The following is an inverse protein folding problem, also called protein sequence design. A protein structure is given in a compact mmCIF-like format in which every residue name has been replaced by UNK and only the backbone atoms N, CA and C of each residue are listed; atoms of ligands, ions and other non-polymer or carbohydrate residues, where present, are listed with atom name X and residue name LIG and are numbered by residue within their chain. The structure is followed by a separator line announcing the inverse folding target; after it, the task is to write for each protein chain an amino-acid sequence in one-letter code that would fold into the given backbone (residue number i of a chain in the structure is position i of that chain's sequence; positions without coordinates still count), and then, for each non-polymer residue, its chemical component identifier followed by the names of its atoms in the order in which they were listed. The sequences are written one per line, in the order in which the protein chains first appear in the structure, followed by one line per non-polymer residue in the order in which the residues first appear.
data_IF_994573733827
#
_entry.id   IF_994573733827
#
_cell.length_a   1.000
_cell.length_b   1.000
_cell.length_c   1.000
_cell.angle_alpha   90.00
_cell.angle_beta   90.00
_cell.angle_gamma   90.00
#
_symmetry.space_group_name_H-M   'P 1'
#
loop_
_entity.id
_entity.type
_entity.pdbx_description
1 polymer ?
#
# COMPACT_ATOMS: atom_id res chain seq x y z
N UNK A 1 8.67 -8.72 -16.96
CA UNK A 1 8.27 -7.30 -17.47
C UNK A 1 6.78 -7.05 -16.49
N UNK A 2 7.08 -6.27 -15.98
CA UNK A 2 5.24 -5.70 -14.95
C UNK A 2 4.24 -5.05 -16.18
N UNK A 3 2.89 -5.88 -16.26
CA UNK A 3 1.98 -5.27 -17.02
C UNK A 3 1.80 -3.84 -16.58
N UNK A 4 1.46 -2.94 -17.70
CA UNK A 4 1.07 -1.27 -17.47
C UNK A 4 -0.16 -1.63 -16.98
N UNK A 5 -0.60 -1.79 -15.72
CA UNK A 5 -1.82 -2.43 -15.02
C UNK A 5 -1.59 -1.49 -13.82
N UNK A 6 -2.84 -0.92 -13.32
CA UNK A 6 -3.18 -0.17 -12.41
C UNK A 6 -3.98 -0.71 -11.52
N UNK A 7 -3.36 -1.14 -10.42
CA UNK A 7 -5.06 -1.81 -9.33
C UNK A 7 -4.67 -0.88 -8.25
N UNK A 8 -6.26 -0.30 -7.78
CA UNK A 8 -6.90 0.03 -6.79
C UNK A 8 -7.66 -0.20 -5.93
N UNK A 9 -8.17 -0.35 -4.21
CA UNK A 9 -9.06 -0.54 -3.48
C UNK A 9 -10.54 0.52 -3.12
N UNK A 10 -11.30 0.44 -3.16
CA UNK A 10 -12.42 1.10 -2.45
C UNK A 10 -13.46 0.06 -2.43
N UNK A 11 -13.80 -0.06 -1.19
CA UNK A 11 -14.86 -1.62 -0.55
C UNK A 11 -15.71 -0.22 0.04
N UNK A 12 -15.83 0.68 0.65
CA UNK A 12 -16.88 1.52 1.76
C UNK A 12 -17.93 1.56 0.65
N UNK A 13 -17.93 2.05 -0.39
CA UNK A 13 -19.28 2.56 -1.39
C UNK A 13 -19.41 4.27 -1.28
N UNK A 14 -18.48 4.71 -0.58
CA UNK A 14 -18.58 6.04 0.10
C UNK A 14 -18.22 6.80 -1.42
N UNK A 15 -18.33 8.19 -1.66
CA UNK A 15 -17.52 8.97 -2.67
C UNK A 15 -15.81 8.98 -2.21
N UNK A 16 -15.61 9.18 -3.05
CA UNK A 16 -13.69 9.30 -2.64
C UNK A 16 -13.61 10.69 -1.89
N UNK A 17 -12.83 10.97 -1.11
CA UNK A 17 -12.56 12.18 -0.60
C UNK A 17 -11.55 13.09 -1.69
N UNK A 18 -11.32 14.42 -1.00
CA UNK A 18 -10.40 15.47 -2.08
C UNK A 18 -9.20 14.66 -2.20
N UNK A 19 -8.61 14.28 -1.33
CA UNK A 19 -7.39 14.00 -0.85
C UNK A 19 -7.43 12.92 -2.15
N UNK A 20 -8.62 11.79 -1.90
CA UNK A 20 -8.36 10.45 -3.06
C UNK A 20 -8.53 10.84 -4.33
N UNK A 21 -9.71 11.98 -4.97
CA UNK A 21 -9.64 12.71 -6.04
C UNK A 21 -8.29 13.19 -6.82
N UNK A 22 -7.61 13.57 -5.85
CA UNK A 22 -6.41 14.46 -6.65
C UNK A 22 -5.36 13.23 -6.75
N UNK A 23 -5.22 12.11 -5.91
CA UNK A 23 -4.36 11.00 -6.60
C UNK A 23 -4.79 10.06 -8.09
N UNK A 24 -6.14 9.68 -7.77
CA UNK A 24 -6.80 9.21 -8.87
C UNK A 24 -6.80 10.15 -10.28
N UNK A 25 -6.39 11.51 -10.03
CA UNK A 25 -6.17 12.35 -11.22
C UNK A 25 -5.30 12.49 -11.41
N UNK A 26 -4.24 12.55 -10.36
CA UNK A 26 -2.74 12.33 -10.62
C UNK A 26 -2.32 11.42 -11.66
N UNK A 27 -2.85 10.05 -10.98
CA UNK A 27 -2.96 8.43 -12.23
C UNK A 27 -3.18 8.77 -13.51
N UNK A 28 -4.45 8.89 -13.97
CA UNK A 28 -4.93 9.57 -15.10
C UNK A 28 -4.10 10.49 -16.14
N UNK A 29 -3.53 11.29 -15.52
CA UNK A 29 -2.53 12.32 -16.11
C UNK A 29 -1.25 11.72 -16.51
N UNK A 30 -0.86 11.34 -15.64
CA UNK A 30 0.73 11.13 -15.85
C UNK A 30 0.56 9.51 -16.27
N UNK A 31 -0.07 8.40 -16.29
CA UNK A 31 -0.36 6.89 -16.37
C UNK A 31 -1.24 6.52 -17.47
N UNK A 32 -1.64 7.71 -18.80
CA UNK A 32 -2.40 7.91 -19.56
C UNK A 32 -2.37 6.54 -20.47
N UNK A 33 -1.44 5.38 -20.58
CA UNK A 33 -1.60 4.35 -21.40
C UNK A 33 -1.41 3.21 -20.59
N UNK A 34 -2.00 3.39 -19.43
CA UNK A 34 -2.15 2.27 -18.00
C UNK A 34 -3.61 1.74 -18.23
N UNK A 35 -3.84 0.77 -18.38
CA UNK A 35 -5.19 0.07 -17.79
C UNK A 35 -5.31 0.35 -16.33
N UNK A 36 -6.24 1.03 -15.60
CA UNK A 36 -6.61 1.15 -14.35
C UNK A 36 -7.86 0.27 -13.62
N UNK A 37 -8.02 -0.84 -12.44
CA UNK A 37 -8.23 -1.50 -12.32
C UNK A 37 -8.81 -1.36 -10.91
N UNK A 38 -10.32 -0.98 -10.97
CA UNK A 38 -10.68 -0.71 -9.40
C UNK A 38 -11.21 -1.90 -8.64
N UNK A 39 -10.78 -2.46 -7.69
CA UNK A 39 -11.32 -3.57 -7.17
C UNK A 39 -12.28 -3.01 -5.89
N UNK A 40 -13.83 -3.37 -6.08
CA UNK A 40 -14.89 -3.26 -5.23
C UNK A 40 -15.68 -4.42 -5.02
N UNK A 41 -17.05 -4.09 -4.25
CA UNK A 41 -17.67 -5.47 -4.44
C UNK A 41 -18.20 -5.95 -5.74
N UNK A 42 -18.12 -4.84 -6.62
CA UNK A 42 -18.74 -5.88 -7.57
C UNK A 42 -17.59 -6.44 -8.74
N UNK A 43 -16.35 -6.30 -8.58
CA UNK A 43 -15.16 -6.68 -9.37
C UNK A 43 -14.79 -7.97 -8.43
N UNK A 44 -14.99 -8.64 -6.85
CA UNK A 44 -14.04 -9.21 -6.13
C UNK A 44 -15.38 -9.70 -5.35
N UNK A 45 -15.53 -11.12 -5.71
CA UNK A 45 -16.78 -11.97 -4.17
C UNK A 45 -15.97 -11.77 -2.78
N UNK A 46 -16.47 -11.02 -2.16
CA UNK A 46 -15.98 -11.01 -0.67
C UNK A 46 -15.90 -11.87 0.47
N UNK A 47 -16.80 -13.18 -0.38
CA UNK A 47 -16.83 -14.25 0.20
C UNK A 47 -16.04 -15.42 -0.24
N UNK A 48 -15.32 -14.83 -1.10
CA UNK A 48 -13.81 -15.75 -1.49
C UNK A 48 -12.78 -15.97 -0.67
N UNK A 49 -12.33 -15.30 0.36
CA UNK A 49 -11.67 -15.82 1.29
C UNK A 49 -11.74 -15.40 2.90
N UNK A 50 -11.68 -16.18 3.26
CA UNK A 50 -11.81 -15.77 5.23
C UNK A 50 -11.41 -14.51 5.31
N UNK A 51 -10.50 -14.04 5.32
CA UNK A 51 -9.65 -12.91 5.71
C UNK A 51 -10.46 -11.62 4.94
N UNK A 52 -10.86 -11.79 4.07
CA UNK A 52 -11.42 -11.08 2.94
C UNK A 52 -12.76 -10.67 3.69
N UNK A 53 -13.29 -11.33 4.06
CA UNK A 53 -15.17 -11.66 3.80
C UNK A 53 -15.49 -11.11 5.39
N UNK A 54 -14.25 -11.67 6.50
CA UNK A 54 -14.38 -11.23 8.27
C UNK A 54 -13.66 -9.85 7.90
N UNK A 55 -13.26 -9.27 7.40
CA UNK A 55 -12.65 -7.71 7.30
C UNK A 55 -13.48 -6.74 6.19
N UNK A 56 -14.15 -7.33 5.52
CA UNK A 56 -15.30 -6.59 5.14
C UNK A 56 -16.57 -6.59 5.76
N UNK A 57 -17.01 -7.76 6.04
CA UNK A 57 -18.26 -7.53 7.34
C UNK A 57 -17.80 -6.36 8.13
N UNK A 58 -16.92 -6.35 8.76
CA UNK A 58 -16.30 -5.33 9.83
C UNK A 58 -16.30 -4.19 10.16
N UNK A 59 -16.29 -3.60 8.40
CA UNK A 59 -15.71 -2.85 7.84
C UNK A 59 -14.16 -2.09 7.96
N UNK A 60 -13.73 -3.16 8.07
CA UNK A 60 -11.98 -2.78 7.98
C UNK A 60 -11.75 -2.96 6.56
N UNK A 61 -11.72 -2.26 5.73
CA UNK A 61 -11.65 -2.05 4.62
C UNK A 61 -9.91 -2.34 3.87
N UNK A 62 -9.50 -1.17 4.90
CA UNK A 62 -7.76 -1.56 4.38
C UNK A 62 -7.17 -3.09 4.57
N UNK A 63 -7.78 -3.35 5.43
CA UNK A 63 -7.35 -5.25 5.88
C UNK A 63 -7.83 -6.14 5.12
N UNK A 64 -9.08 -5.51 4.63
CA UNK A 64 -9.36 -6.79 3.32
C UNK A 64 -8.81 -6.01 2.23
N UNK A 65 -8.25 -4.72 1.58
CA UNK A 65 -7.56 -4.67 0.55
C UNK A 65 -6.06 -5.54 0.88
N UNK A 66 -5.46 -5.54 2.00
CA UNK A 66 -4.29 -6.39 2.15
C UNK A 66 -4.06 -7.65 1.38
N UNK A 67 -5.38 -8.08 1.85
CA UNK A 67 -5.87 -9.73 0.54
C UNK A 67 -5.18 -9.42 -0.57
N UNK A 68 -6.77 -8.22 -1.27
CA UNK A 68 -6.57 -7.93 -2.73
C UNK A 68 -5.73 -7.46 -3.38
N UNK A 69 -4.51 -6.97 -2.84
CA UNK A 69 -3.71 -6.17 -3.10
C UNK A 69 -2.51 -7.71 -4.13
N UNK A 70 -2.61 -8.61 -3.02
CA UNK A 70 -1.94 -10.07 -3.60
C UNK A 70 -2.44 -10.14 -4.48
N UNK A 71 -3.32 -10.47 -4.75
CA UNK A 71 -4.80 -11.41 -5.13
C UNK A 71 -4.72 -10.19 -6.56
N UNK A 72 -4.84 -9.52 -6.74
CA UNK A 72 -4.28 -8.26 -7.82
C UNK A 72 -3.23 -8.75 -8.62
N UNK A 73 -2.02 -8.39 -7.94
CA UNK A 73 -0.96 -9.08 -7.99
C UNK A 73 -0.79 -10.11 -9.08
N UNK A 74 -1.24 -11.12 -8.42
CA UNK A 74 -0.73 -12.85 -8.68
C UNK A 74 -1.71 -12.65 -9.76
N UNK A 75 -2.41 -12.65 -9.99
CA UNK A 75 -3.67 -12.82 -11.22
C UNK A 75 -3.83 -12.14 -12.61
N UNK A 76 -2.94 -10.89 -12.11
CA UNK A 76 -3.00 -9.92 -13.03
C UNK A 76 -1.86 -9.25 -13.73
N UNK A 77 -1.09 -9.08 -12.40
CA UNK A 77 0.44 -8.55 -12.76
C UNK A 77 0.02 -6.90 -12.42
N UNK A 78 1.01 -6.38 -12.34
CA UNK A 78 0.99 -4.52 -12.85
C UNK A 78 1.42 -3.96 -11.71
N UNK A 79 0.88 -2.89 -10.91
CA UNK A 79 1.28 -1.96 -10.24
C UNK A 79 -0.29 -2.16 -9.00
N UNK A 80 0.18 -2.36 -8.02
CA UNK A 80 -0.82 -1.64 -6.64
C UNK A 80 -0.79 -0.79 -6.04
N UNK A 81 -1.70 0.47 -6.00
CA UNK A 81 -1.38 1.95 -5.57
C UNK A 81 -2.63 1.77 -4.69
N UNK A 82 -1.78 2.30 -3.04
CA UNK A 82 -3.42 2.29 -2.23
C UNK A 82 -3.60 3.95 -2.63
N UNK A 83 -4.84 4.30 -2.33
CA UNK A 83 -5.51 5.41 -3.17
C UNK A 83 -4.96 6.47 -2.72
N UNK A 84 -4.24 7.02 -1.82
CA UNK A 84 -3.81 7.85 -1.10
C UNK A 84 -2.44 7.83 -1.85
N UNK A 85 -2.27 7.59 -3.07
CA UNK A 85 -0.55 7.52 -2.97
C UNK A 85 -0.92 8.55 -4.68
N UNK A 86 0.01 9.80 -4.56
CA UNK A 86 -0.14 10.77 -5.58
C UNK A 86 0.65 10.33 -6.74
N UNK A 87 0.83 10.46 -7.84
CA UNK A 87 1.80 9.77 -8.80
C UNK A 87 2.49 11.27 -9.38
N UNK A 88 3.77 11.26 -9.12
CA UNK A 88 4.09 12.37 -9.94
C UNK A 88 5.25 11.79 -11.36
N UNK A 89 5.52 11.35 -11.38
CA UNK A 89 6.07 10.40 -12.74
C UNK A 89 5.89 9.08 -13.50
N UNK A 90 5.79 9.02 -14.98
CA UNK A 90 5.45 7.14 -14.96
C UNK A 90 6.69 6.45 -15.09
N UNK A 91 5.39 5.45 -14.29
CA UNK A 91 6.81 4.14 -13.93
C UNK A 91 7.33 3.02 -15.29
N UNK A 92 7.11 3.58 -16.43
CA UNK A 92 7.68 3.30 -17.52
C UNK A 92 9.10 2.59 -16.97
N UNK A 93 9.64 2.76 -16.67
CA UNK A 93 11.10 2.80 -16.13
C UNK A 93 11.81 1.60 -15.67
N UNK A 94 10.55 1.61 -14.61
CA UNK A 94 10.44 0.67 -13.65
C UNK A 94 10.00 -0.53 -13.76
N UNK A 95 9.16 -0.43 -15.17
CA UNK A 95 8.40 -2.08 -15.56
C UNK A 95 9.10 -3.17 -16.33
N UNK A 96 10.32 -2.63 -16.60
CA UNK A 96 11.37 -3.25 -16.94
C UNK A 96 11.53 -4.84 -15.88
N UNK A 97 11.36 -4.08 -14.80
CA UNK A 97 11.69 -5.42 -13.61
C UNK A 97 10.65 -6.31 -13.15
N UNK A 98 11.54 -7.33 -12.91
CA UNK A 98 9.92 -8.35 -12.49
C UNK A 98 9.34 -7.96 -10.68
N UNK A 99 9.78 -7.09 -10.39
CA UNK A 99 8.97 -6.33 -8.95
C UNK A 99 9.68 -5.16 -8.90
N UNK A 100 8.60 -4.43 -8.43
CA UNK A 100 8.65 -3.38 -7.73
C UNK A 100 8.39 -3.23 -6.12
N UNK A 101 9.29 -2.89 -5.71
CA UNK A 101 9.58 -3.15 -4.17
C UNK A 101 10.16 -1.40 -3.59
N UNK A 102 9.58 -0.74 -2.57
CA UNK A 102 10.12 0.13 -2.25
C UNK A 102 10.41 0.06 -0.31
N UNK A 103 11.07 0.94 -0.14
CA UNK A 103 10.69 0.91 1.59
C UNK A 103 10.54 2.57 2.00
N UNK A 104 9.96 2.18 3.32
CA UNK A 104 9.41 3.54 3.93
C UNK A 104 10.84 3.89 4.67
N UNK A 105 10.45 5.05 4.95
CA UNK A 105 11.95 6.08 5.75
C UNK A 105 11.95 5.49 7.27
N UNK A 106 11.22 4.39 7.63
CA UNK A 106 11.42 3.79 8.84
C UNK A 106 12.03 2.32 8.30
N UNK A 107 12.72 2.08 7.19
CA UNK A 107 13.35 0.85 7.02
C UNK A 107 12.09 -0.29 6.84
N UNK A 108 10.62 -0.53 6.38
CA UNK A 108 10.32 -1.22 6.20
C UNK A 108 9.81 -1.33 5.02
N UNK A 109 9.23 -2.23 4.53
CA UNK A 109 8.55 -2.46 3.11
C UNK A 109 7.71 -1.76 2.73
N UNK A 110 7.36 -0.65 1.83
CA UNK A 110 6.17 0.05 1.62
C UNK A 110 4.81 -0.49 0.76
N UNK A 111 3.51 -1.02 1.64
CA UNK A 111 3.07 -1.51 1.23
C UNK A 111 2.23 -0.98 0.13
N UNK A 112 1.89 0.50 0.20
CA UNK A 112 1.12 1.24 -0.76
C UNK A 112 1.45 1.10 -1.93
N UNK A 113 2.62 0.91 -2.70
CA UNK A 113 3.14 1.02 -4.03
C UNK A 113 4.17 -0.02 -4.03
N UNK A 114 3.10 -1.27 -4.71
CA UNK A 114 3.84 -3.09 -4.84
C UNK A 114 3.39 -3.10 -6.43
N UNK A 115 4.68 -3.28 -7.36
CA UNK A 115 4.36 -4.17 -8.93
C UNK A 115 5.32 -5.30 -8.63
N UNK A 116 4.59 -6.22 -9.15
CA UNK A 116 4.83 -7.35 -9.93
C UNK A 116 4.42 -8.10 -10.99
N UNK A 117 5.18 -8.83 -11.77
CA UNK A 117 5.03 -9.64 -12.81
C UNK A 117 3.73 -10.57 -12.56
N UNK A 118 2.93 -11.10 -13.36
CA UNK A 118 1.77 -11.80 -13.40
C UNK A 118 2.25 -13.27 -12.91
N UNK A 119 1.42 -14.02 -11.93
CA UNK A 119 2.19 -15.32 -11.52
C UNK A 119 3.48 -14.87 -10.42
N UNK A 120 3.85 -14.25 -10.13
CA UNK A 120 5.29 -14.09 -9.28
C UNK A 120 5.03 -14.52 -7.98
N UNK A 121 5.79 -15.71 -7.69
CA UNK A 121 5.87 -16.48 -6.54
C UNK A 121 6.09 -16.02 -5.03
N UNK A 122 6.81 -15.15 -5.14
CA UNK A 122 7.14 -13.85 -4.01
C UNK A 122 5.71 -13.61 -3.32
N UNK A 123 4.58 -12.92 -4.18
CA UNK A 123 3.04 -12.90 -4.13
C UNK A 123 2.29 -13.71 -4.25
N UNK A 124 2.00 -15.10 -4.61
CA UNK A 124 1.80 -16.03 -4.28
C UNK A 124 2.04 -16.42 -2.50
N UNK A 125 3.11 -16.25 -1.86
CA UNK A 125 3.77 -16.30 -0.75
C UNK A 125 2.82 -15.82 0.10
N UNK A 126 2.96 -14.27 -0.48
CA UNK A 126 1.83 -13.35 0.45
C UNK A 126 0.62 -13.79 0.28
N UNK A 127 0.06 -14.28 -0.77
CA UNK A 127 -1.18 -14.81 -0.71
C UNK A 127 -1.47 -15.48 0.17
N UNK A 128 -0.87 -17.18 -0.08
CA UNK A 128 -0.60 -18.05 0.71
C UNK A 128 -0.57 -17.36 2.05
N UNK A 129 -0.22 -16.62 2.97
CA UNK A 129 -0.83 -16.13 3.89
C UNK A 129 -1.81 -15.83 4.55
N UNK A 130 -2.61 -15.68 3.64
CA UNK A 130 -4.62 -15.23 4.00
C UNK A 130 -5.35 -16.06 3.69
N UNK A 131 -4.35 -17.62 2.80
CA UNK A 131 -5.30 -18.82 2.55
C UNK A 131 -5.84 -19.39 3.94
N UNK A 132 -6.81 -19.72 4.46
CA UNK A 132 -7.74 -19.71 5.59
C UNK A 132 -7.52 -19.10 6.66
N UNK A 133 -6.64 -17.87 6.38
CA UNK A 133 -6.90 -17.32 7.64
C UNK A 133 -7.61 -16.47 8.56
N UNK A 134 -8.18 -16.49 9.97
CA UNK A 134 -9.45 -15.59 9.83
C UNK A 134 -8.61 -14.10 10.18
N UNK A 135 -9.40 -13.18 10.12
CA UNK A 135 -9.23 -11.77 10.66
C UNK A 135 -9.58 -11.57 12.08
N UNK A 136 -11.03 -12.40 12.05
CA UNK A 136 -11.44 -12.00 13.45
C UNK A 136 -10.68 -13.58 14.28
N UNK A 137 -10.14 -13.26 15.62
CA UNK A 137 -9.57 -14.35 16.27
C UNK A 137 -10.67 -14.64 16.89
N UNK A 138 -10.18 -15.84 18.00
CA UNK A 138 -11.16 -16.36 18.79
C UNK A 138 -11.26 -15.84 20.07
N UNK A 139 -10.97 -14.87 20.70
CA UNK A 139 -10.73 -14.06 21.58
C UNK A 139 -11.95 -12.57 20.82
N UNK A 140 -12.46 -12.62 19.89
CA UNK A 140 -13.13 -11.70 19.08
C UNK A 140 -12.68 -10.20 19.01
N UNK A 141 -11.21 -10.47 19.14
CA UNK A 141 -10.00 -9.40 18.60
C UNK A 141 -9.78 -9.47 17.16
N UNK A 142 -9.47 -8.35 16.77
CA UNK A 142 -8.42 -8.55 15.05
C UNK A 142 -6.82 -8.89 14.87
N UNK A 143 -6.95 -9.58 13.83
CA UNK A 143 -5.80 -9.37 13.40
C UNK A 143 -5.48 -8.26 12.91
N UNK A 144 -4.26 -7.51 13.47
CA UNK A 144 -4.18 -5.66 12.93
C UNK A 144 -2.68 -6.04 12.45
N UNK A 145 -2.29 -7.07 11.89
CA UNK A 145 -0.88 -6.80 11.57
C UNK A 145 -0.56 -6.15 10.65
N UNK A 146 0.26 -5.12 10.05
CA UNK A 146 0.71 -4.80 9.32
C UNK A 146 1.23 -5.77 7.96
N UNK A 147 0.70 -5.16 6.58
CA UNK A 147 1.46 -5.77 5.44
C UNK A 147 3.06 -5.62 5.47
N UNK A 148 4.00 -4.70 5.75
CA UNK A 148 5.04 -4.58 5.70
C UNK A 148 5.63 -5.59 6.87
N UNK A 149 5.20 -6.52 7.27
CA UNK A 149 5.88 -6.88 8.60
C UNK A 149 5.86 -8.20 7.85
N UNK A 150 4.26 -8.61 7.11
CA UNK A 150 4.29 -10.11 6.09
C UNK A 150 5.66 -9.61 5.11
N UNK A 151 5.44 -8.58 4.27
CA UNK A 151 6.43 -8.53 2.95
C UNK A 151 8.13 -8.60 3.42
N UNK A 152 8.64 -7.25 4.73
CA UNK A 152 9.41 -8.45 5.50
C UNK A 152 10.49 -9.48 5.47
N UNK A 153 9.00 -10.67 6.14
CA UNK A 153 9.89 -11.58 5.96
C UNK A 153 9.59 -12.37 4.86
N UNK A 154 8.82 -12.34 3.86
CA UNK A 154 9.38 -12.87 2.54
C UNK A 154 10.13 -12.35 1.87
N UNK A 155 10.89 -11.26 1.57
CA UNK A 155 11.47 -10.74 1.04
C UNK A 155 13.27 -10.69 1.86
N UNK A 156 13.38 -10.92 3.18
CA UNK A 156 14.59 -11.70 3.83
C UNK A 156 14.70 -13.10 3.24
N UNK A 157 13.82 -13.87 2.44
CA UNK A 157 14.56 -14.92 2.27
C UNK A 157 15.16 -15.12 0.74
N UNK A 158 14.87 -13.62 0.03
CA UNK A 158 14.72 -13.86 -1.27
C UNK A 158 16.26 -12.11 -1.86
N UNK A 159 16.83 -12.03 -2.60
CA UNK A 159 17.82 -11.03 -2.92
C UNK A 159 16.81 -10.41 -3.94
N UNK A 160 16.20 -9.22 -3.18
CA UNK A 160 15.09 -8.26 -3.99
C UNK A 160 15.79 -6.91 -3.77
N UNK A 161 15.59 -6.15 -5.83
CA UNK A 161 16.49 -4.77 -5.67
C UNK A 161 14.98 -3.54 -4.77
N UNK A 162 15.16 -3.67 -3.43
CA UNK A 162 14.26 -2.57 -2.99
C UNK A 162 14.94 -1.29 -2.97
N UNK A 163 14.05 -0.46 -3.47
CA UNK A 163 13.86 1.04 -4.24
C UNK A 163 14.04 1.60 -2.50
N UNK A 164 14.81 2.78 -2.72
CA UNK A 164 14.79 3.57 -1.33
C UNK A 164 13.77 4.68 -1.02
N UNK A 165 13.28 5.02 0.10
CA UNK A 165 12.11 5.75 0.43
C UNK A 165 12.07 6.98 0.03
N UNK A 166 12.58 7.16 -0.57
CA UNK A 166 12.28 8.42 -1.71
C UNK A 166 11.51 7.95 -2.88
N UNK A 167 12.05 7.33 -3.53
CA UNK A 167 11.46 6.93 -4.86
C UNK A 167 9.57 6.81 -4.49
N UNK A 168 9.21 6.12 -3.35
CA UNK A 168 7.44 6.33 -3.15
C UNK A 168 6.70 6.65 -1.99
N UNK A 169 7.58 6.96 -1.25
CA UNK A 169 7.37 7.25 0.25
C UNK A 169 8.31 8.13 1.12
N UNK A 170 8.46 9.59 -0.20
CA UNK A 170 9.50 10.41 0.30
C UNK A 170 8.63 11.77 1.27
N UNK A 171 7.26 10.82 2.28
CA UNK A 171 6.60 11.59 3.13
C UNK A 171 7.19 11.18 4.21
N UNK A 172 7.73 11.89 5.00
CA UNK A 172 8.08 11.42 6.81
C UNK A 172 6.34 11.29 7.23
N UNK A 173 6.27 10.19 8.08
CA UNK A 173 5.00 9.95 8.43
C UNK A 173 4.74 10.56 9.98
N UNK A 174 5.63 10.99 11.07
CA UNK A 174 5.98 11.34 12.22
C UNK A 174 5.06 13.11 12.01
N UNK A 175 6.65 13.02 11.03
CA UNK A 175 6.12 14.86 11.01
C UNK A 175 5.83 15.38 10.24
N UNK A 176 5.35 14.83 8.69
CA UNK A 176 4.49 14.91 7.40
C UNK A 176 5.55 15.90 6.44
N UNK A 177 6.85 16.08 6.69
CA UNK A 177 7.35 16.66 5.43
C UNK A 177 7.64 15.36 4.57
N UNK A 178 7.62 16.11 3.61
CA UNK A 178 7.60 15.89 2.51
C UNK A 178 9.11 16.49 1.58
N UNK A 179 9.77 15.45 0.77
CA UNK A 179 10.97 15.25 0.55
C UNK A 179 11.25 14.69 -1.10
N UNK A 180 10.97 16.01 -1.90
CA UNK A 180 11.02 15.08 -3.22
C UNK A 180 12.39 15.33 -4.17
N UNK A 181 12.86 14.52 -5.11
CA UNK A 181 13.94 14.38 -5.32
C UNK A 181 13.73 14.14 -6.72
N UNK A 182 14.72 14.54 -8.21
CA UNK A 182 14.56 13.93 -8.93
C UNK A 182 14.32 12.27 -9.26
N UNK A 183 14.25 11.50 -8.39
CA UNK A 183 14.21 10.39 -8.31
C UNK A 183 12.91 9.71 -7.68
N UNK A 184 11.85 10.57 -7.19
CA UNK A 184 10.94 10.29 -6.80
C UNK A 184 9.74 10.10 -7.94
N UNK A 185 9.09 8.97 -7.76
CA UNK A 185 7.90 8.78 -8.83
C UNK A 185 6.11 9.08 -7.96
N UNK A 186 6.70 8.90 -6.76
CA UNK A 186 5.24 9.38 -6.48
C UNK A 186 5.31 9.52 -4.52
N UNK A 187 4.16 9.96 -4.82
CA UNK A 187 3.90 9.87 -2.60
C UNK A 187 2.44 9.64 -1.86
N UNK A 188 2.90 8.75 -1.47
CA UNK A 188 2.23 7.89 -0.12
C UNK A 188 1.92 9.10 1.09
N UNK A 189 0.64 9.54 0.87
CA UNK A 189 0.08 10.63 1.47
C UNK A 189 -0.31 10.11 2.81
N UNK A 190 -0.35 8.84 3.23
CA UNK A 190 -0.08 8.14 4.85
C UNK A 190 -1.47 9.50 5.78
N UNK A 191 -2.71 9.00 4.91
CA UNK A 191 -3.94 9.45 5.08
C UNK A 191 -4.50 8.82 6.71
N UNK A 192 -4.52 7.59 6.59
CA UNK A 192 -4.68 6.48 7.47
C UNK A 192 -5.82 6.74 8.64
N UNK A 193 -7.03 6.98 7.56
CA UNK A 193 -8.40 7.23 8.06
C UNK A 193 -8.89 5.71 8.80
N UNK A 194 -8.17 4.15 8.45
CA UNK A 194 -8.40 3.39 9.28
C UNK A 194 -7.92 3.27 10.79
N UNK A 195 -6.65 4.12 11.42
CA UNK A 195 -6.46 4.36 12.27
C UNK A 195 -6.61 5.23 13.37
N UNK A 196 -7.23 4.20 14.74
CA UNK A 196 -7.91 5.35 15.82
C UNK A 196 -6.99 6.23 16.20
N UNK A 197 -6.86 7.15 15.72
CA UNK A 197 -5.61 8.63 16.34
C UNK A 197 -6.06 8.78 17.69
N UNK A 198 -5.61 8.18 18.91
CA UNK A 198 -5.88 8.31 20.07
C UNK A 198 -5.25 9.85 20.33
N UNK A 199 -5.20 10.14 21.57
CA UNK A 199 -4.72 11.04 22.45
C UNK A 199 -3.09 11.23 22.52
N UNK A 200 -2.88 9.53 22.96
CA UNK A 200 -1.27 9.23 22.93
C UNK A 200 -0.37 9.24 21.98
N UNK A 201 -0.90 9.18 20.68
CA UNK A 201 -0.97 9.60 19.59
C UNK A 201 -0.33 10.43 18.50
N UNK A 202 -1.39 11.77 19.15
CA UNK A 202 -1.36 12.84 18.93
C UNK A 202 -0.20 13.35 19.40
N UNK A 203 -0.34 13.10 20.92
CA UNK A 203 1.02 13.78 21.40
C UNK A 203 2.62 12.71 21.39
N UNK A 204 2.48 11.95 20.87
CA UNK A 204 3.84 11.09 20.33
C UNK A 204 4.75 11.79 19.13
N UNK A 205 3.32 12.38 18.47
CA UNK A 205 3.94 12.72 16.63
C UNK A 205 4.28 14.40 17.02
N UNK A 206 3.75 14.95 17.85
CA UNK A 206 4.01 16.53 18.38
C UNK A 206 5.27 16.50 19.19
N UNK A 207 5.85 15.11 19.95
CA UNK A 207 6.98 15.52 20.21
C UNK A 207 8.01 14.70 19.28
N UNK A 208 7.77 13.78 18.22
CA UNK A 208 8.62 13.68 16.95
C UNK A 208 9.01 15.06 16.37
N UNK A 209 7.86 15.82 15.75
CA UNK A 209 7.86 17.28 15.43
C UNK A 209 9.05 18.09 16.45
N UNK A 210 8.79 18.55 17.69
CA UNK A 210 9.34 19.01 18.41
C UNK A 210 11.25 18.92 18.41
N UNK A 211 11.17 17.23 18.37
CA UNK A 211 12.57 16.46 18.66
C UNK A 211 13.69 16.80 17.47
N UNK A 212 12.49 16.59 15.81
CA UNK A 212 13.04 16.82 14.72
C UNK A 212 13.15 18.47 14.56
N UNK A 213 12.71 19.28 14.53
CA UNK A 213 12.93 20.71 14.43
C UNK A 213 14.26 21.37 15.37
N UNK A 214 14.05 20.80 16.63
CA UNK A 214 15.33 21.15 18.19
C UNK A 214 16.85 20.32 17.48
N UNK A 215 16.54 19.36 17.16
CA UNK A 215 17.87 18.46 17.17
C UNK A 215 18.28 17.82 15.51
N UNK A 216 17.65 17.77 14.30
CA UNK A 216 18.24 17.31 13.50
C UNK A 216 17.55 16.12 13.44
N UNK A 217 17.97 15.37 12.31
CA UNK A 217 17.64 14.20 12.28
C UNK A 217 19.07 13.10 12.45
N UNK A 218 18.39 12.43 13.65
CA UNK A 218 19.49 11.23 13.88
C UNK A 218 19.12 10.19 13.85
#
# INVERSE_FOLDING_TARGET
MIPKIIHYCWLSGDPFPDLINKCIDSWHNILSDYEFMLWDTRKIDVNSNLWLKQAYENKKYAFAADYIRFFALYHYGGIYLDADVEVLKDFKSLLIEKQLLGEEASGDIEAAVIGAEKGADWVKSCLDYYANRPFVKEDGSFDTKPVPLLLNRIIQEKAFDIKPYYYFSPKDYNIGKIDISDSTFCIHHFDGKWIKRGLKYSLKRNMHKILYYAFGRK
#
